data_IF_705932255613
#
_entry.id   IF_705932255613
#
_cell.length_a   1.000
_cell.length_b   1.000
_cell.length_c   1.000
_cell.angle_alpha   90.00
_cell.angle_beta   90.00
_cell.angle_gamma   90.00
#
_symmetry.space_group_name_H-M   'P 1'
#
loop_
_entity.id
_entity.type
_entity.pdbx_description
1 polymer ?
#
# COMPACT_ATOMS: atom_id res chain seq x y z
N UNK A 1 -29.19 -17.25 -18.84
CA UNK A 1 -27.47 -16.32 -19.08
C UNK A 1 -26.92 -16.85 -19.38
N UNK A 2 -26.36 -16.46 -21.02
CA UNK A 2 -25.26 -16.91 -22.33
C UNK A 2 -23.92 -15.97 -21.87
N UNK A 3 -23.74 -15.52 -20.50
CA UNK A 3 -22.66 -15.36 -20.06
C UNK A 3 -22.04 -15.64 -18.93
N UNK A 4 -21.29 -16.53 -19.21
CA UNK A 4 -20.42 -17.36 -17.82
C UNK A 4 -20.04 -16.04 -17.13
N UNK A 5 -20.23 -16.27 -15.81
CA UNK A 5 -19.45 -15.10 -14.93
C UNK A 5 -18.12 -14.83 -14.85
N UNK A 6 -17.60 -16.00 -15.74
CA UNK A 6 -16.09 -16.15 -15.51
C UNK A 6 -15.56 -15.85 -17.14
N UNK A 7 -15.04 -14.40 -16.95
CA UNK A 7 -14.31 -13.95 -18.42
C UNK A 7 -13.30 -14.39 -18.52
N UNK A 8 -12.41 -15.20 -17.93
CA UNK A 8 -11.03 -15.66 -17.39
C UNK A 8 -11.58 -17.36 -17.85
N UNK A 9 -11.17 -18.03 -18.99
CA UNK A 9 -11.00 -19.59 -19.15
C UNK A 9 -10.09 -20.57 -17.76
N UNK A 10 -10.64 -21.64 -17.44
CA UNK A 10 -10.32 -22.24 -16.76
C UNK A 10 -8.85 -22.32 -16.48
N UNK A 11 -8.05 -21.82 -15.28
CA UNK A 11 -6.25 -21.83 -15.73
C UNK A 11 -5.89 -23.10 -15.27
N UNK A 12 -5.48 -23.99 -16.20
CA UNK A 12 -4.94 -25.25 -15.57
C UNK A 12 -4.15 -25.24 -14.80
N UNK A 13 -3.54 -24.13 -13.79
CA UNK A 13 -2.89 -24.23 -12.34
C UNK A 13 -4.17 -24.25 -11.06
N UNK A 14 -3.44 -25.13 -10.51
CA UNK A 14 -3.87 -25.26 -8.79
C UNK A 14 -3.94 -24.10 -8.01
N UNK A 15 -3.37 -23.22 -8.54
CA UNK A 15 -3.08 -21.71 -7.86
C UNK A 15 -2.86 -20.55 -8.88
N UNK A 16 -4.65 -20.18 -9.48
CA UNK A 16 -4.24 -18.97 -10.47
C UNK A 16 -3.93 -17.60 -9.16
N UNK A 17 -3.03 -16.63 -9.98
CA UNK A 17 -2.67 -15.43 -9.23
C UNK A 17 -4.27 -14.80 -9.29
N UNK A 18 -4.90 -14.72 -9.93
CA UNK A 18 -6.61 -13.99 -10.05
C UNK A 18 -7.30 -14.82 -10.38
N UNK A 19 -8.40 -15.32 -9.55
CA UNK A 19 -10.01 -15.91 -9.75
C UNK A 19 -10.94 -15.32 -9.96
N UNK A 20 -11.87 -15.28 -11.10
CA UNK A 20 -13.24 -14.22 -10.70
C UNK A 20 -13.09 -12.56 -10.40
N UNK A 21 -11.59 -11.96 -11.27
CA UNK A 21 -11.27 -11.11 -11.04
C UNK A 21 -12.51 -9.73 -11.64
N UNK A 22 -12.80 -10.21 -12.53
CA UNK A 22 -14.07 -8.78 -13.17
C UNK A 22 -15.33 -9.78 -13.59
N UNK A 23 -16.14 -9.49 -13.23
CA UNK A 23 -17.75 -9.62 -13.46
C UNK A 23 -18.10 -8.97 -14.84
N UNK A 24 -18.87 -9.30 -15.53
CA UNK A 24 -19.20 -8.93 -16.55
C UNK A 24 -19.82 -7.00 -16.64
N UNK A 25 -20.28 -7.30 -15.66
CA UNK A 25 -20.98 -6.07 -15.36
C UNK A 25 -20.00 -5.00 -14.97
N UNK A 26 -18.44 -4.85 -14.33
CA UNK A 26 -17.17 -3.76 -14.60
C UNK A 26 -16.95 -4.09 -15.69
N UNK A 27 -17.13 -5.20 -16.79
CA UNK A 27 -16.43 -4.39 -18.26
C UNK A 27 -17.26 -4.14 -18.30
N UNK A 28 -18.72 -4.25 -18.81
CA UNK A 28 -19.82 -2.92 -19.26
C UNK A 28 -19.76 -1.83 -18.90
N UNK A 29 -19.50 -1.52 -17.35
CA UNK A 29 -19.12 -0.01 -16.87
C UNK A 29 -17.78 0.60 -17.46
N UNK A 30 -16.78 -0.38 -17.80
CA UNK A 30 -15.75 -0.19 -18.41
C UNK A 30 -16.00 0.80 -19.69
N UNK A 31 -16.86 -0.57 -20.10
CA UNK A 31 -17.17 0.32 -21.71
C UNK A 31 -17.96 1.72 -22.08
N UNK A 32 -19.14 1.73 -21.01
CA UNK A 32 -19.47 3.18 -20.79
C UNK A 32 -19.23 3.94 -20.60
N UNK A 33 -17.53 3.73 -19.37
CA UNK A 33 -16.90 5.29 -19.36
C UNK A 33 -16.17 5.18 -20.65
N UNK A 34 -15.80 4.62 -21.54
CA UNK A 34 -14.97 4.53 -22.93
C UNK A 34 -16.14 5.30 -23.41
N UNK A 35 -17.01 4.80 -23.92
CA UNK A 35 -18.02 5.62 -24.97
C UNK A 35 -18.22 7.17 -24.18
N UNK A 36 -18.40 7.06 -23.30
CA UNK A 36 -18.39 8.65 -22.52
C UNK A 36 -17.54 9.70 -22.79
N UNK A 37 -16.71 8.99 -23.38
CA UNK A 37 -15.41 9.94 -24.11
C UNK A 37 -14.51 10.59 -22.60
N UNK A 38 -15.39 10.59 -21.35
CA UNK A 38 -14.82 10.86 -19.95
C UNK A 38 -13.78 10.27 -19.29
N UNK A 39 -12.65 9.98 -19.78
CA UNK A 39 -11.60 8.81 -19.38
C UNK A 39 -11.04 9.32 -18.44
N UNK A 40 -10.61 10.88 -18.52
CA UNK A 40 -9.67 11.12 -17.01
C UNK A 40 -10.22 12.23 -16.20
N UNK A 41 -9.68 12.13 -15.02
CA UNK A 41 -10.06 12.97 -13.83
C UNK A 41 -11.69 13.01 -13.61
N UNK A 42 -12.16 12.06 -13.84
CA UNK A 42 -13.74 11.72 -14.00
C UNK A 42 -14.44 11.94 -12.88
N UNK A 43 -15.91 12.37 -12.88
CA UNK A 43 -16.79 12.66 -11.63
C UNK A 43 -17.16 10.63 -11.14
N UNK A 44 -16.71 10.07 -11.71
CA UNK A 44 -16.50 8.64 -11.45
C UNK A 44 -15.25 8.38 -10.31
N UNK A 45 -14.09 8.79 -11.24
CA UNK A 45 -12.76 8.53 -10.27
C UNK A 45 -13.46 9.45 -8.64
N UNK A 46 -13.78 10.82 -8.99
CA UNK A 46 -14.24 11.10 -7.48
C UNK A 46 -14.85 10.55 -6.68
N UNK A 47 -15.93 9.92 -6.89
CA UNK A 47 -17.27 8.89 -6.27
C UNK A 47 -16.75 7.63 -5.82
N UNK A 48 -15.66 6.86 -6.57
CA UNK A 48 -14.83 5.99 -6.04
C UNK A 48 -14.00 6.65 -4.77
N UNK A 49 -13.32 7.41 -5.18
CA UNK A 49 -12.08 7.93 -3.59
C UNK A 49 -13.38 8.28 -2.52
N UNK A 50 -14.35 8.58 -2.82
CA UNK A 50 -15.00 8.95 -1.51
C UNK A 50 -15.62 8.01 -1.19
N UNK A 51 -16.15 7.39 -2.02
CA UNK A 51 -16.32 5.67 -1.58
C UNK A 51 -15.49 5.16 -0.44
N UNK A 52 -14.56 4.86 -1.04
CA UNK A 52 -13.23 4.13 -0.47
C UNK A 52 -12.78 5.04 0.39
N UNK A 53 -12.42 5.98 1.07
CA UNK A 53 -12.26 6.99 2.47
C UNK A 53 -13.16 6.47 3.28
N UNK A 54 -14.05 6.28 2.92
CA UNK A 54 -15.71 6.14 3.62
C UNK A 54 -15.41 4.52 4.34
N UNK A 55 -15.19 3.88 3.45
CA UNK A 55 -14.57 2.24 3.57
C UNK A 55 -13.44 1.49 4.42
N UNK A 56 -12.80 2.56 4.28
CA UNK A 56 -11.47 2.34 5.10
C UNK A 56 -11.59 3.21 6.08
N UNK A 57 -12.12 4.29 6.27
CA UNK A 57 -12.15 5.27 7.47
C UNK A 57 -11.46 6.52 7.56
N UNK A 58 -10.69 6.48 6.44
CA UNK A 58 -9.46 7.27 5.95
C UNK A 58 -10.08 8.54 5.63
N UNK A 59 -9.94 10.02 5.70
CA UNK A 59 -10.36 11.21 5.54
C UNK A 59 -10.23 11.36 4.50
N UNK A 60 -9.66 11.12 3.68
CA UNK A 60 -8.97 11.36 1.93
C UNK A 60 -8.50 10.06 1.59
N UNK A 61 -8.89 9.73 0.24
CA UNK A 61 -8.42 8.70 -0.56
C UNK A 61 -8.04 9.36 -2.41
N UNK A 62 -7.01 8.83 -2.82
CA UNK A 62 -6.53 9.17 -4.34
C UNK A 62 -6.20 8.07 -4.82
N UNK A 63 -6.51 8.16 -6.28
CA UNK A 63 -7.10 6.82 -7.14
C UNK A 63 -5.57 7.15 -7.93
N UNK A 64 -5.02 5.97 -8.17
CA UNK A 64 -3.71 5.72 -8.23
C UNK A 64 -3.94 4.92 -9.60
N UNK A 65 -2.74 4.07 -10.92
CA UNK A 65 -2.43 2.94 -11.57
C UNK A 65 -2.72 1.71 -10.97
N UNK A 66 -1.38 1.41 -9.94
CA UNK A 66 -1.08 0.70 -9.25
C UNK A 66 -0.60 1.23 -7.92
N UNK A 67 -0.45 0.30 -7.40
CA UNK A 67 0.23 -0.10 -5.30
C UNK A 67 1.46 0.75 -5.70
N UNK A 68 2.39 0.29 -7.14
CA UNK A 68 3.92 0.84 -7.24
C UNK A 68 3.37 2.68 -7.19
N UNK A 69 2.70 3.30 -7.65
CA UNK A 69 2.44 4.65 -7.79
C UNK A 69 1.98 4.98 -6.36
N UNK A 70 1.62 4.34 -5.78
CA UNK A 70 0.63 4.80 -4.51
C UNK A 70 1.92 4.66 -3.42
N UNK A 71 2.99 3.82 -3.66
CA UNK A 71 3.79 3.61 -2.65
C UNK A 71 5.04 5.31 -2.88
N UNK A 72 5.05 5.38 -4.41
CA UNK A 72 5.55 6.40 -5.06
C UNK A 72 5.56 7.57 -4.54
N UNK A 73 4.27 7.77 -4.72
CA UNK A 73 3.50 9.00 -4.00
C UNK A 73 3.68 9.46 -2.25
N UNK A 74 2.96 8.18 -2.04
CA UNK A 74 3.67 7.91 0.10
C UNK A 74 4.60 8.74 -0.15
N UNK A 75 6.01 8.49 -0.43
CA UNK A 75 7.05 8.28 -0.28
C UNK A 75 7.20 9.95 -0.70
N UNK A 76 7.38 10.51 -1.68
CA UNK A 76 7.27 11.39 -2.11
C UNK A 76 6.55 12.27 -1.31
N UNK A 77 5.15 11.98 -0.82
CA UNK A 77 4.69 12.86 0.49
C UNK A 77 5.64 12.71 1.76
N UNK A 78 6.13 12.12 2.21
CA UNK A 78 6.76 12.29 3.38
C UNK A 78 8.25 13.02 2.94
N UNK A 79 8.41 13.22 2.29
CA UNK A 79 9.88 14.28 2.12
C UNK A 79 9.48 15.78 1.68
N UNK A 80 7.62 16.26 1.55
CA UNK A 80 7.23 17.21 1.03
C UNK A 80 8.08 18.48 1.56
N UNK A 81 8.57 19.54 0.68
CA UNK A 81 8.90 20.64 1.79
C UNK A 81 7.61 21.58 2.33
N UNK A 82 6.47 21.25 2.12
CA UNK A 82 5.47 22.05 2.80
C UNK A 82 4.88 21.74 4.08
N UNK A 83 5.20 20.05 3.81
CA UNK A 83 4.84 18.87 5.26
C UNK A 83 6.19 19.58 6.81
N UNK A 84 5.21 20.23 7.85
CA UNK A 84 5.81 20.36 8.71
C UNK A 84 6.93 19.70 9.78
N UNK A 85 6.15 18.48 9.43
CA UNK A 85 6.76 16.92 9.82
C UNK A 85 8.04 15.94 8.38
N UNK A 86 7.89 16.60 7.65
CA UNK A 86 8.58 16.38 6.92
C UNK A 86 10.09 15.39 6.86
N UNK A 87 10.21 14.09 6.36
CA UNK A 87 11.85 13.57 6.14
C UNK A 87 12.56 14.10 5.44
N UNK A 88 13.74 13.85 5.92
CA UNK A 88 14.85 14.83 5.01
C UNK A 88 15.73 13.72 4.63
N UNK A 89 16.40 13.91 3.20
CA UNK A 89 17.39 12.97 2.88
C UNK A 89 18.46 12.56 4.00
N UNK A 90 18.58 11.00 3.71
CA UNK A 90 19.09 10.41 4.52
C UNK A 90 18.70 9.97 5.89
N UNK A 91 16.97 11.01 6.32
CA UNK A 91 16.57 9.72 7.67
C UNK A 91 16.21 8.67 7.32
N UNK A 92 16.25 7.68 7.93
CA UNK A 92 15.91 6.19 8.41
C UNK A 92 14.38 5.97 8.41
N UNK A 93 14.24 4.72 8.08
CA UNK A 93 13.04 3.89 7.53
C UNK A 93 13.07 2.80 7.85
N UNK A 94 12.35 1.91 8.45
CA UNK A 94 12.42 0.35 9.02
C UNK A 94 11.25 0.30 7.60
N UNK A 95 11.77 -0.82 7.30
CA UNK A 95 10.97 -2.05 6.30
C UNK A 95 11.43 -3.48 6.66
N UNK A 96 10.22 -4.57 6.72
CA UNK A 96 10.44 -6.03 6.81
C UNK A 96 11.50 -6.23 5.38
N UNK A 97 12.24 -7.44 6.05
CA UNK A 97 13.59 -7.84 5.01
C UNK A 97 12.93 -8.63 3.71
N UNK A 98 11.68 -8.78 3.97
CA UNK A 98 10.71 -9.72 3.33
C UNK A 98 9.90 -8.76 2.67
N UNK A 99 10.10 -8.12 1.44
CA UNK A 99 9.13 -7.00 0.67
C UNK A 99 9.14 -7.32 -0.78
N UNK A 100 8.35 -6.60 -1.40
CA UNK A 100 7.92 -6.13 -3.00
C UNK A 100 9.36 -5.30 -3.24
N UNK A 101 9.90 -5.12 -4.66
CA UNK A 101 10.78 -4.44 -4.55
C UNK A 101 10.17 -3.11 -4.65
N UNK A 102 9.25 -2.81 -5.14
CA UNK A 102 8.20 -1.37 -5.25
C UNK A 102 7.90 -0.97 -4.24
N UNK A 103 7.76 -1.89 -2.60
CA UNK A 103 7.87 -1.29 -1.79
C UNK A 103 8.85 -0.39 -0.96
N UNK A 104 9.90 -0.97 -0.98
CA UNK A 104 11.43 -0.34 -1.13
C UNK A 104 11.96 1.01 -1.61
N UNK A 105 11.92 0.29 -3.14
CA UNK A 105 13.05 1.49 -4.12
C UNK A 105 12.11 3.14 -4.00
N UNK A 106 10.81 3.38 -3.63
CA UNK A 106 10.81 5.07 -3.56
C UNK A 106 11.11 5.51 -2.87
N UNK A 107 11.08 4.65 -1.09
CA UNK A 107 11.69 5.20 -0.25
C UNK A 107 12.76 5.48 -0.59
N UNK A 108 13.95 4.77 -0.89
CA UNK A 108 15.20 4.86 -1.14
C UNK A 108 15.02 5.77 -2.78
N UNK A 109 14.19 6.39 -3.26
CA UNK A 109 14.41 7.24 -4.65
C UNK A 109 14.07 8.63 -3.75
N UNK A 110 13.32 8.65 -2.74
CA UNK A 110 13.33 9.89 -1.90
C UNK A 110 14.26 10.51 -1.16
N UNK A 111 15.53 9.73 -1.44
CA UNK A 111 16.70 9.84 -0.50
C UNK A 111 17.02 9.34 0.67
N UNK A 112 15.88 8.80 1.75
CA UNK A 112 15.64 7.97 2.74
C UNK A 112 16.80 6.72 2.70
N UNK A 113 17.10 6.14 3.86
CA UNK A 113 17.77 4.81 4.37
C UNK A 113 17.28 3.99 4.61
N UNK A 114 17.12 2.65 4.54
CA UNK A 114 16.15 1.29 4.67
C UNK A 114 17.00 1.16 6.15
N UNK A 115 16.55 0.53 7.36
CA UNK A 115 17.00 -0.01 8.20
C UNK A 115 15.94 -1.71 7.88
N UNK A 116 16.51 -2.46 7.56
CA UNK A 116 15.71 -3.90 7.04
C UNK A 116 15.71 -4.57 8.65
N UNK A 117 13.95 -4.86 9.01
CA UNK A 117 13.71 -5.78 10.08
C UNK A 117 13.71 -6.96 10.21
N UNK A 118 13.59 -8.03 10.82
CA UNK A 118 13.06 -9.49 10.34
C UNK A 118 11.77 -9.90 10.38
N UNK A 119 11.20 -10.84 9.93
CA UNK A 119 9.84 -11.11 10.34
C UNK A 119 9.52 -12.53 10.63
N UNK A 120 8.17 -12.32 11.18
CA UNK A 120 7.85 -13.40 12.09
C UNK A 120 7.81 -14.58 10.94
N UNK A 121 8.19 -15.76 11.04
CA UNK A 121 8.11 -16.87 10.53
C UNK A 121 6.69 -17.69 10.32
N UNK A 122 5.37 -17.13 10.93
CA UNK A 122 4.39 -18.03 10.99
C UNK A 122 3.06 -16.65 10.25
N UNK A 123 3.62 -15.41 9.88
CA UNK A 123 3.05 -14.35 9.47
C UNK A 123 3.33 -13.68 7.88
N UNK A 124 5.17 -13.88 8.22
CA UNK A 124 5.87 -13.15 7.18
C UNK A 124 5.71 -11.76 6.96
N UNK A 125 5.16 -11.19 8.45
CA UNK A 125 5.07 -9.61 8.73
C UNK A 125 5.91 -9.13 10.00
N UNK A 126 6.21 -7.95 9.54
CA UNK A 126 7.43 -7.86 10.87
C UNK A 126 7.52 -8.06 12.07
N UNK A 127 8.22 -8.68 12.96
CA UNK A 127 8.09 -9.41 14.11
C UNK A 127 8.28 -8.14 14.99
N UNK A 128 7.19 -7.32 15.54
CA UNK A 128 7.01 -6.58 16.40
C UNK A 128 7.98 -6.43 17.35
N UNK A 129 8.23 -7.39 18.31
CA UNK A 129 9.46 -7.82 19.16
C UNK A 129 10.86 -7.05 19.02
N UNK A 130 11.21 -7.10 17.73
CA UNK A 130 12.45 -6.26 17.15
C UNK A 130 12.48 -5.25 17.26
N UNK A 131 10.95 -4.50 17.11
CA UNK A 131 11.45 -3.09 16.99
C UNK A 131 11.75 -2.63 18.26
N UNK A 132 12.03 -3.49 19.61
CA UNK A 132 12.38 -2.28 20.80
C UNK A 132 13.96 -2.37 20.62
N UNK A 133 14.66 -3.23 19.15
CA UNK A 133 16.16 -2.86 19.25
C UNK A 133 16.57 -1.40 19.07
N UNK A 134 17.60 -1.16 19.87
CA UNK A 134 18.28 0.14 19.72
C UNK A 134 18.66 0.64 18.54
N UNK A 135 19.08 -0.02 17.02
CA UNK A 135 18.87 0.24 16.02
C UNK A 135 18.12 0.78 15.15
N UNK A 136 16.99 1.26 15.52
CA UNK A 136 16.05 1.81 15.08
C UNK A 136 15.15 2.82 15.79
N UNK A 137 15.84 3.23 17.07
CA UNK A 137 15.51 4.36 17.77
C UNK A 137 15.48 5.75 16.69
N UNK A 138 16.28 6.07 15.65
CA UNK A 138 16.37 6.98 14.88
C UNK A 138 15.55 6.75 14.18
N UNK A 139 14.86 5.86 13.26
CA UNK A 139 14.10 5.55 12.59
C UNK A 139 13.15 6.49 12.08
N UNK A 140 12.54 7.49 10.96
CA UNK A 140 11.44 8.53 11.54
C UNK A 140 9.92 7.90 10.70
N UNK A 141 10.46 6.70 10.21
CA UNK A 141 9.14 6.17 9.35
C UNK A 141 9.20 4.22 9.64
N UNK A 142 8.05 3.65 9.30
CA UNK A 142 8.03 2.29 9.52
C UNK A 142 7.02 2.29 8.44
N UNK A 143 7.46 1.27 7.58
CA UNK A 143 6.62 0.42 6.07
C UNK A 143 6.03 -0.38 6.81
N UNK A 144 5.04 -0.41 7.12
CA UNK A 144 4.45 -2.09 7.83
C UNK A 144 3.55 -2.64 6.33
N UNK A 145 4.10 -4.04 6.00
CA UNK A 145 3.39 -4.60 5.06
C UNK A 145 2.76 -5.98 5.70
N UNK A 146 1.30 -6.16 4.94
CA UNK A 146 0.54 -7.47 5.32
C UNK A 146 0.46 -8.30 4.28
N UNK A 147 1.81 -9.42 4.38
CA UNK A 147 1.72 -10.23 3.16
C UNK A 147 1.25 -11.55 3.34
N UNK A 148 0.73 -11.93 2.02
CA UNK A 148 -0.85 -12.74 1.70
C UNK A 148 -1.94 -12.38 2.22
N UNK A 149 -2.29 -11.28 3.19
CA UNK A 149 -3.55 -10.84 4.12
C UNK A 149 -3.08 -11.50 5.28
N UNK A 150 -1.68 -11.76 6.03
CA UNK A 150 -1.49 -12.07 6.93
C UNK A 150 -1.68 -10.43 7.57
N UNK A 151 -1.84 -10.36 8.76
CA UNK A 151 -1.88 -8.94 9.57
C UNK A 151 -0.54 -9.16 10.71
N UNK A 152 0.67 -8.37 10.35
CA UNK A 152 1.52 -8.50 11.83
C UNK A 152 0.92 -8.10 13.07
N UNK A 153 1.39 -8.06 14.39
CA UNK A 153 0.49 -7.03 15.53
C UNK A 153 0.47 -5.66 15.54
N UNK A 154 -0.49 -5.21 14.53
CA UNK A 154 -0.92 -3.51 13.89
C UNK A 154 -0.75 -2.59 15.44
N UNK A 155 -1.47 -3.60 16.18
CA UNK A 155 -1.27 -2.61 17.50
C UNK A 155 -0.14 -2.57 18.36
N UNK A 156 1.06 -3.38 18.11
CA UNK A 156 2.35 -3.30 18.90
C UNK A 156 3.19 -2.12 17.91
N UNK A 157 2.61 -2.37 16.66
CA UNK A 157 3.28 -1.67 15.72
C UNK A 157 2.79 0.27 15.58
N UNK A 158 1.61 0.28 15.68
CA UNK A 158 1.04 1.83 15.48
C UNK A 158 1.33 2.33 17.47
N UNK A 159 1.69 1.53 18.45
CA UNK A 159 1.80 2.48 19.21
C UNK A 159 3.22 2.53 19.45
N UNK A 160 4.26 1.75 18.85
CA UNK A 160 5.49 2.10 18.85
C UNK A 160 5.80 3.04 18.23
N UNK A 161 5.05 3.36 16.80
CA UNK A 161 5.43 4.45 15.61
C UNK A 161 4.84 5.56 16.44
N UNK A 162 3.79 5.83 16.89
CA UNK A 162 3.55 6.71 18.01
C UNK A 162 4.14 7.31 19.08
N UNK A 163 4.85 6.49 20.43
CA UNK A 163 5.50 6.65 20.99
C UNK A 163 7.10 7.43 20.43
N UNK A 164 7.52 6.48 19.57
CA UNK A 164 8.59 6.98 19.11
C UNK A 164 8.17 8.52 17.59
N UNK A 165 7.09 8.97 17.36
CA UNK A 165 6.60 9.75 16.59
C UNK A 165 6.83 9.56 14.95
N UNK A 166 6.96 8.19 14.74
CA UNK A 166 7.44 8.02 13.34
C UNK A 166 6.28 8.32 12.31
N UNK A 167 6.36 7.98 11.25
CA UNK A 167 5.75 7.99 10.19
C UNK A 167 4.95 6.10 9.79
N UNK A 168 3.97 6.03 10.36
CA UNK A 168 3.50 4.76 9.63
C UNK A 168 2.79 4.50 8.66
N UNK A 169 3.38 3.78 7.54
CA UNK A 169 2.72 3.35 6.02
C UNK A 169 2.75 2.16 5.74
N UNK A 170 1.00 1.67 5.45
CA UNK A 170 0.22 0.16 5.46
C UNK A 170 -0.10 0.39 3.67
#
# INVERSE_FOLDING_TARGET
>A
NKYNNNCNPPSKNQYPLLENGFAADDILKGIEILLSGKITMSSITKKFENEFSKFVGSKYSLMVNSGSSANLLVSFALINPLKKNKLLRNDEFIIPALCWSTSLWPLIQAGLKPKFIDVDKKTFCIDPNLLMQKKYEKCKAIMNLHILGNCSNVNKIVNFAKDKKMHLIE
#
